data_IF_378201036843
#
_entry.id   IF_378201036843
#
_cell.length_a   1.000
_cell.length_b   1.000
_cell.length_c   1.000
_cell.angle_alpha   90.00
_cell.angle_beta   90.00
_cell.angle_gamma   90.00
#
_symmetry.space_group_name_H-M   'P 1'
#
loop_
_entity.id
_entity.type
_entity.pdbx_description
1 polymer ?
#
# COMPACT_ATOMS: atom_id res chain seq x y z
N UNK A 1 -17.78 5.20 9.45
CA UNK A 1 -18.93 4.61 9.17
C UNK A 1 -19.03 4.42 7.29
N UNK A 2 -19.12 3.52 6.71
CA UNK A 2 -19.50 3.37 5.70
C UNK A 2 -19.24 4.62 4.39
N UNK A 3 -20.70 5.61 4.72
CA UNK A 3 -20.49 6.77 4.19
C UNK A 3 -18.95 7.36 3.84
N UNK A 4 -18.01 7.07 4.65
CA UNK A 4 -16.64 7.84 4.54
C UNK A 4 -15.74 6.62 3.90
N UNK A 5 -16.11 5.41 4.29
CA UNK A 5 -15.36 4.65 3.45
C UNK A 5 -15.47 3.86 2.30
N UNK A 6 -16.48 4.05 1.53
CA UNK A 6 -16.72 3.91 0.12
C UNK A 6 -15.91 5.11 -0.88
N UNK A 7 -16.10 6.35 -0.78
CA UNK A 7 -15.44 7.31 -1.01
C UNK A 7 -13.98 6.96 -1.51
N UNK A 8 -13.41 6.74 0.15
CA UNK A 8 -11.50 6.55 0.55
C UNK A 8 -11.22 5.16 -0.90
N UNK A 9 -11.96 4.18 -0.41
CA UNK A 9 -12.02 2.88 -1.11
C UNK A 9 -11.58 3.07 -2.54
N UNK A 10 -12.82 3.76 -3.61
CA UNK A 10 -12.85 4.08 -4.87
C UNK A 10 -11.84 4.92 -5.03
N UNK A 11 -10.95 5.63 -4.73
CA UNK A 11 -10.17 6.36 -4.66
C UNK A 11 -8.77 5.68 -4.57
N UNK A 12 -8.96 5.20 -3.68
CA UNK A 12 -7.43 3.75 -3.14
C UNK A 12 -6.82 3.20 -4.49
N UNK A 13 -8.32 2.71 -4.84
CA UNK A 13 -8.57 1.57 -6.15
C UNK A 13 -7.90 1.97 -7.51
N UNK A 14 -8.07 3.64 -7.64
CA UNK A 14 -7.88 4.28 -8.95
C UNK A 14 -6.15 4.73 -8.65
N UNK A 15 -5.53 4.71 -7.47
CA UNK A 15 -4.15 4.69 -7.01
C UNK A 15 -3.23 3.06 -7.31
N UNK A 16 -3.31 2.61 -8.26
CA UNK A 16 -3.07 1.25 -8.20
C UNK A 16 -2.58 1.21 -9.56
N UNK A 17 -1.93 0.32 -10.28
CA UNK A 17 -1.30 0.87 -11.82
C UNK A 17 -1.80 -0.43 -12.34
N UNK A 18 -2.64 -1.76 -11.26
CA UNK A 18 -3.13 -2.60 -11.64
C UNK A 18 -4.39 -3.24 -11.28
N UNK A 19 -5.23 -4.03 -11.80
CA UNK A 19 -6.76 -4.51 -11.33
C UNK A 19 -6.72 -5.18 -9.66
N UNK A 20 -6.85 -4.60 -8.94
CA UNK A 20 -6.58 -5.21 -7.55
C UNK A 20 -7.70 -6.16 -7.76
N UNK A 21 -7.50 -8.19 -7.21
CA UNK A 21 -8.06 -8.89 -7.60
C UNK A 21 -8.88 -9.53 -6.05
N UNK A 22 -8.56 -8.88 -5.17
CA UNK A 22 -8.77 -9.17 -3.52
C UNK A 22 -8.50 -7.82 -2.55
N UNK A 23 -9.40 -7.80 -1.52
CA UNK A 23 -9.86 -7.10 -0.88
C UNK A 23 -9.94 -7.97 0.87
N UNK A 24 -9.11 -7.63 1.20
CA UNK A 24 -8.98 -8.60 2.88
C UNK A 24 -9.16 -7.17 4.28
N UNK A 25 -10.34 -7.39 4.82
CA UNK A 25 -10.46 -6.86 5.99
C UNK A 25 -10.38 -7.59 7.03
N UNK A 26 -10.43 -7.19 8.24
CA UNK A 26 -10.81 -7.75 9.70
C UNK A 26 -12.21 -7.84 9.91
N UNK A 27 -12.85 -8.25 10.87
CA UNK A 27 -14.62 -7.91 11.17
C UNK A 27 -15.08 -6.82 11.53
N UNK A 28 -14.43 -5.63 11.23
CA UNK A 28 -15.18 -4.27 11.35
C UNK A 28 -16.23 -4.17 10.81
N UNK A 29 -17.27 -3.58 11.20
CA UNK A 29 -18.78 -3.82 10.60
C UNK A 29 -18.84 -2.69 9.54
N UNK A 30 -17.70 -1.66 9.66
CA UNK A 30 -17.72 -0.66 8.42
C UNK A 30 -17.03 -1.28 7.09
N UNK A 31 -16.72 -2.68 7.05
CA UNK A 31 -16.14 -3.40 6.02
C UNK A 31 -17.12 -4.60 5.76
N UNK A 32 -17.53 -5.11 6.21
CA UNK A 32 -18.89 -5.99 6.07
C UNK A 32 -19.82 -5.18 6.28
N UNK A 33 -20.25 -4.65 5.42
CA UNK A 33 -21.71 -4.18 4.88
C UNK A 33 -21.82 -4.50 3.38
N UNK A 34 -23.48 -4.19 2.90
CA UNK A 34 -23.94 -4.65 2.24
C UNK A 34 -23.51 -3.66 0.82
N UNK A 35 -22.74 -1.82 1.21
CA UNK A 35 -22.75 -1.11 -0.07
C UNK A 35 -21.00 -1.87 -0.44
N UNK A 36 -19.98 -2.17 0.35
CA UNK A 36 -18.55 -2.23 0.56
C UNK A 36 -18.90 -3.47 -0.69
N UNK A 37 -19.63 -4.56 -0.11
CA UNK A 37 -19.67 -5.73 -1.03
C UNK A 37 -20.21 -5.70 -2.35
N UNK A 38 -21.12 -4.82 -2.65
CA UNK A 38 -21.51 -4.66 -4.20
C UNK A 38 -20.58 -4.01 -4.64
N UNK A 39 -19.86 -3.08 -4.32
CA UNK A 39 -19.11 -2.24 -4.65
C UNK A 39 -17.87 -2.97 -5.15
N UNK A 40 -17.25 -4.17 -4.68
CA UNK A 40 -16.16 -5.40 -4.60
C UNK A 40 -16.66 -6.05 -5.70
N UNK A 41 -18.05 -6.51 -5.81
CA UNK A 41 -18.41 -7.48 -6.39
C UNK A 41 -19.07 -6.88 -7.91
N UNK A 42 -19.20 -5.79 -8.29
CA UNK A 42 -19.27 -4.81 -9.32
C UNK A 42 -17.96 -5.10 -9.71
N UNK A 43 -16.92 -4.19 -9.06
CA UNK A 43 -15.56 -4.59 -9.39
C UNK A 43 -14.64 -6.00 -9.90
N UNK A 44 -15.62 -6.88 -9.70
CA UNK A 44 -14.68 -8.23 -9.21
C UNK A 44 -13.77 -8.55 -8.62
N UNK A 45 -13.65 -7.48 -7.49
CA UNK A 45 -12.72 -8.02 -6.36
C UNK A 45 -13.58 -8.84 -5.33
N UNK A 46 -12.54 -9.99 -4.95
CA UNK A 46 -12.57 -10.90 -4.04
C UNK A 46 -12.87 -10.48 -2.86
N UNK A 47 -13.92 -10.50 -1.58
CA UNK A 47 -13.88 -9.87 -0.34
C UNK A 47 -13.73 -11.20 0.28
N UNK A 48 -12.22 -11.00 1.45
CA UNK A 48 -12.33 -11.96 2.75
C UNK A 48 -12.14 -11.42 3.29
N UNK A 49 -12.54 -12.16 4.60
CA UNK A 49 -12.34 -11.30 5.98
C UNK A 49 -11.41 -12.87 6.91
N UNK A 50 -10.65 -11.96 8.10
CA UNK A 50 -10.06 -12.45 9.07
C UNK A 50 -11.31 -13.66 9.53
N UNK A 51 -10.51 -14.40 10.21
CA UNK A 51 -11.07 -15.58 11.17
C UNK A 51 -10.94 -15.37 12.41
N UNK A 52 -12.08 -15.50 12.86
CA UNK A 52 -12.49 -15.04 14.49
C UNK A 52 -11.36 -16.08 15.14
N UNK A 53 -10.72 -14.88 15.98
CA UNK A 53 -9.77 -15.45 17.39
C UNK A 53 -8.46 -15.55 16.44
N UNK A 54 -7.99 -15.31 14.88
CA UNK A 54 -6.78 -15.57 14.61
C UNK A 54 -6.50 -14.18 14.61
N UNK A 55 -5.31 -13.66 15.32
CA UNK A 55 -4.45 -12.55 14.82
C UNK A 55 -3.83 -12.08 13.86
N UNK A 56 -3.20 -13.48 12.98
CA UNK A 56 -2.19 -13.77 12.37
C UNK A 56 -2.65 -13.41 11.38
N UNK A 57 -4.06 -13.46 10.53
CA UNK A 57 -4.45 -12.83 10.18
C UNK A 57 -4.20 -11.83 9.41
N UNK A 58 -4.02 -10.93 10.18
CA UNK A 58 -4.03 -9.57 9.71
C UNK A 58 -2.66 -8.97 10.19
N UNK A 59 -1.36 -9.82 10.95
CA UNK A 59 -0.52 -9.54 10.95
C UNK A 59 0.39 -8.19 9.86
N UNK A 60 0.11 -8.74 8.78
CA UNK A 60 0.73 -7.88 7.27
C UNK A 60 -0.31 -6.40 7.45
N UNK A 61 -1.22 -6.17 7.34
CA UNK A 61 -1.81 -5.27 7.85
C UNK A 61 -1.79 -4.18 9.33
N UNK A 62 -1.42 -4.87 10.04
CA UNK A 62 -0.62 -3.98 11.55
C UNK A 62 0.24 -3.63 11.57
N UNK A 63 1.54 -4.11 10.83
CA UNK A 63 2.53 -3.85 10.70
C UNK A 63 2.98 -3.11 9.84
N UNK A 64 2.07 -2.99 8.66
CA UNK A 64 2.03 -1.58 7.80
C UNK A 64 1.04 -0.24 8.52
N UNK A 65 0.42 -0.45 9.25
CA UNK A 65 -0.18 0.33 9.90
C UNK A 65 1.06 1.07 10.87
N UNK A 66 1.21 0.26 11.45
CA UNK A 66 2.92 1.05 12.62
C UNK A 66 3.49 1.56 11.49
N UNK A 67 4.41 1.08 10.82
CA UNK A 67 5.37 1.48 10.00
C UNK A 67 5.22 2.68 9.05
N UNK A 68 3.85 2.86 8.30
CA UNK A 68 3.27 3.72 7.03
C UNK A 68 2.68 4.81 7.92
N UNK A 69 1.41 4.30 8.74
CA UNK A 69 0.34 5.02 9.10
C UNK A 69 1.17 5.80 10.44
N UNK A 70 1.39 5.10 11.89
CA UNK A 70 1.64 5.72 12.75
C UNK A 70 2.66 6.23 13.30
N UNK A 71 3.33 5.74 12.49
CA UNK A 71 5.22 6.33 12.44
C UNK A 71 5.27 7.79 11.80
N UNK A 72 4.73 7.75 11.12
CA UNK A 72 4.58 9.24 10.38
C UNK A 72 3.22 10.04 10.74
N UNK A 73 2.09 9.67 11.01
CA UNK A 73 0.94 10.20 11.49
C UNK A 73 0.58 10.60 13.21
N UNK A 74 1.25 9.45 14.52
CA UNK A 74 1.56 9.39 15.62
C UNK A 74 0.13 8.78 16.19
N UNK A 75 -0.12 8.88 16.87
CA UNK A 75 -1.25 8.37 17.86
C UNK A 75 -2.30 8.70 17.89
N UNK A 76 -2.43 9.91 18.13
CA UNK A 76 -3.36 11.32 18.90
C UNK A 76 -4.95 10.80 17.98
N UNK A 77 -5.61 11.60 18.41
CA UNK A 77 -6.80 11.56 17.55
C UNK A 77 -6.43 13.07 16.55
N UNK A 78 -6.79 12.58 15.03
CA UNK A 78 -7.05 13.99 14.19
C UNK A 78 -8.13 14.34 13.83
N UNK A 79 -8.29 15.16 14.06
CA UNK A 79 -9.78 15.80 13.65
C UNK A 79 -10.24 15.57 12.09
N UNK A 80 -11.72 15.38 11.91
CA UNK A 80 -12.04 15.01 10.11
C UNK A 80 -12.07 16.12 9.30
N UNK A 81 -11.63 17.63 9.99
CA UNK A 81 -11.19 18.25 9.16
C UNK A 81 -9.81 18.40 8.28
N UNK A 82 -9.44 17.81 8.47
CA UNK A 82 -7.69 17.04 8.37
C UNK A 82 -7.85 16.13 7.30
N UNK A 83 -8.83 15.80 7.32
CA UNK A 83 -9.29 14.39 6.36
C UNK A 83 -8.62 14.55 4.95
N UNK A 84 -9.06 15.34 4.34
CA UNK A 84 -9.05 16.14 2.69
C UNK A 84 -7.27 16.89 2.57
N UNK A 85 -6.65 17.25 3.59
CA UNK A 85 -4.94 17.84 3.46
C UNK A 85 -4.13 16.16 3.91
N UNK A 86 -4.25 15.74 5.05
CA UNK A 86 -3.96 14.00 4.82
C UNK A 86 -4.67 13.23 3.69
N UNK A 87 -5.63 13.35 3.17
CA UNK A 87 -5.39 12.55 1.99
C UNK A 87 -4.51 13.38 0.75
N UNK A 88 -4.70 14.32 0.85
CA UNK A 88 -3.74 14.70 -0.44
C UNK A 88 -2.43 14.59 -0.35
N UNK A 89 -1.71 14.87 1.08
CA UNK A 89 -0.31 14.15 1.12
C UNK A 89 -0.13 13.19 1.01
N UNK A 90 -1.11 11.85 1.47
CA UNK A 90 -0.82 10.31 1.14
C UNK A 90 -0.94 10.24 -0.52
N UNK A 91 -1.77 10.86 -1.29
CA UNK A 91 -1.98 10.96 -2.74
C UNK A 91 -0.50 11.08 -3.45
N UNK A 92 0.09 12.61 -2.83
CA UNK A 92 0.61 13.48 -4.16
C UNK A 92 1.87 13.43 -3.85
N UNK A 93 2.43 12.86 -2.45
CA UNK A 93 3.64 13.13 -1.58
C UNK A 93 3.97 11.62 -1.41
N UNK A 94 3.32 11.17 -0.29
CA UNK A 94 4.12 10.21 0.43
C UNK A 94 3.52 8.68 -0.23
N UNK A 95 2.64 8.50 -0.77
CA UNK A 95 2.47 7.17 -1.99
C UNK A 95 3.52 7.18 -2.87
N UNK A 96 3.74 8.15 -3.57
CA UNK A 96 4.99 8.16 -4.91
C UNK A 96 6.56 7.94 -3.88
N UNK A 97 6.69 8.78 -3.00
CA UNK A 97 7.73 8.08 -2.66
C UNK A 97 8.29 7.15 -1.74
N UNK A 98 6.83 6.11 -1.23
CA UNK A 98 7.11 5.54 -0.95
C UNK A 98 6.95 3.81 -1.71
N UNK A 99 6.71 4.03 -3.30
CA UNK A 99 6.44 3.25 -3.79
C UNK A 99 7.68 3.52 -5.12
N UNK A 100 8.40 4.84 -4.86
CA UNK A 100 8.95 4.70 -6.16
C UNK A 100 10.82 5.19 -5.54
N UNK A 101 10.84 5.75 -4.10
CA UNK A 101 11.92 6.22 -3.67
C UNK A 101 12.46 5.31 -1.87
N UNK A 102 11.52 4.67 -1.62
CA UNK A 102 11.76 3.96 -0.49
C UNK A 102 12.08 2.51 -1.04
N UNK A 103 13.31 1.91 -0.81
CA UNK A 103 13.68 0.34 -0.89
C UNK A 103 12.97 -0.34 0.47
N UNK A 104 12.70 -1.26 0.48
CA UNK A 104 11.93 -2.40 1.21
C UNK A 104 12.66 -3.52 1.26
N UNK A 105 13.19 -4.39 2.23
CA UNK A 105 13.54 -5.53 2.14
C UNK A 105 12.59 -6.69 2.09
N UNK A 106 12.80 -7.74 0.82
CA UNK A 106 11.53 -8.71 0.44
C UNK A 106 12.72 -10.23 0.74
N UNK A 107 11.61 -10.83 1.23
CA UNK A 107 11.61 -12.22 2.05
C UNK A 107 12.11 -13.11 0.53
N UNK A 108 13.67 -14.16 0.84
CA UNK A 108 13.89 -14.71 0.06
C UNK A 108 13.94 -16.34 0.71
N UNK A 109 13.07 -17.37 0.20
CA UNK A 109 12.51 -18.26 0.71
C UNK A 109 13.91 -19.15 0.15
N UNK A 110 14.14 -20.04 1.76
CA UNK A 110 15.54 -21.18 1.21
C UNK A 110 15.21 -21.83 2.49
N UNK A 111 15.75 -23.00 1.52
CA UNK A 111 15.29 -24.47 2.53
C UNK A 111 16.90 -24.48 3.30
N UNK A 112 16.35 -24.76 4.31
CA UNK A 112 17.48 -24.83 5.64
C UNK A 112 18.14 -26.48 5.45
N UNK A 113 19.18 -27.12 6.52
CA UNK A 113 19.72 -27.87 6.17
C UNK A 113 18.38 -28.91 7.08
N UNK A 114 17.81 -28.93 7.29
CA UNK A 114 16.85 -29.46 8.00
C UNK A 114 15.61 -29.92 7.40
N UNK A 115 15.52 -29.58 5.85
CA UNK A 115 14.28 -29.46 5.29
C UNK A 115 13.16 -28.48 5.29
N UNK A 116 13.75 -27.48 5.97
CA UNK A 116 12.16 -26.33 6.67
C UNK A 116 12.89 -24.68 5.50
N UNK A 117 11.87 -24.45 4.77
CA UNK A 117 11.46 -22.97 4.60
C UNK A 117 11.48 -22.10 5.50
N UNK A 118 12.61 -21.47 5.69
CA UNK A 118 12.87 -20.31 5.92
C UNK A 118 12.89 -19.16 5.01
N UNK A 119 12.40 -17.68 5.62
CA UNK A 119 11.98 -16.50 5.11
C UNK A 119 13.81 -15.82 5.76
N UNK A 120 14.49 -15.54 4.60
CA UNK A 120 15.70 -14.55 4.52
C UNK A 120 15.87 -12.95 4.32
N UNK A 121 16.20 -12.23 4.78
CA UNK A 121 16.15 -10.81 4.13
C UNK A 121 17.45 -10.40 4.45
N UNK A 122 17.59 -10.07 3.05
CA UNK A 122 19.10 -9.49 2.74
C UNK A 122 19.72 -8.31 1.97
N UNK A 123 20.31 -7.30 2.89
CA UNK A 123 20.65 -6.10 2.31
C UNK A 123 20.16 -5.35 1.02
N UNK A 124 21.35 -7.07 0.66
CA UNK A 124 21.48 -6.57 -1.47
C UNK A 124 20.28 -7.38 -1.94
N UNK A 125 19.18 -7.49 -1.29
CA UNK A 125 17.84 -7.87 -2.12
C UNK A 125 16.70 -6.28 -2.20
N UNK A 126 17.11 -5.41 -1.24
CA UNK A 126 16.61 -4.28 -1.25
C UNK A 126 16.11 -3.54 -2.48
N UNK A 127 14.52 -3.50 -2.25
CA UNK A 127 14.17 -2.79 -3.99
C UNK A 127 13.14 -2.11 -3.36
N UNK A 128 12.91 -1.32 -4.37
CA UNK A 128 11.44 -0.14 -4.55
C UNK A 128 10.55 -1.06 -4.45
N UNK A 129 9.15 -0.76 -4.02
CA UNK A 129 7.95 -1.56 -4.93
C UNK A 129 7.28 -1.39 -6.07
N UNK A 130 8.15 -0.17 -6.83
CA UNK A 130 8.46 0.13 -7.97
C UNK A 130 8.89 -0.76 -9.17
N UNK A 131 9.96 -1.31 -8.69
CA UNK A 131 11.43 -2.34 -9.16
C UNK A 131 10.33 -3.89 -8.69
N UNK A 132 10.39 -4.36 -7.38
CA UNK A 132 9.11 -5.15 -7.20
C UNK A 132 8.08 -5.80 -8.45
N UNK A 133 7.06 -4.47 -8.88
CA UNK A 133 6.50 -4.81 -10.02
C UNK A 133 6.77 -5.04 -11.20
N UNK A 134 7.26 -3.96 -11.70
CA UNK A 134 8.33 -4.01 -13.11
C UNK A 134 8.77 -5.78 -13.07
N UNK A 135 9.36 -6.54 -11.93
CA UNK A 135 9.84 -7.65 -12.12
C UNK A 135 8.94 -8.63 -12.36
N UNK A 136 7.77 -8.59 -11.61
CA UNK A 136 6.57 -9.34 -11.65
C UNK A 136 6.08 -9.02 -13.08
N UNK A 137 5.39 -7.95 -13.66
CA UNK A 137 5.31 -7.33 -15.02
C UNK A 137 5.83 -8.13 -15.94
N UNK A 138 6.93 -8.15 -16.30
CA UNK A 138 8.20 -8.33 -16.94
C UNK A 138 7.85 -10.36 -17.15
N UNK A 139 7.88 -10.65 -15.71
CA UNK A 139 7.73 -12.30 -15.39
C UNK A 139 6.18 -12.25 -15.80
N UNK A 140 5.19 -11.75 -16.67
CA UNK A 140 4.01 -11.93 -16.89
C UNK A 140 3.19 -12.54 -16.13
N UNK A 141 3.86 -11.80 -14.64
CA UNK A 141 2.74 -12.67 -13.42
C UNK A 141 1.56 -11.40 -12.97
N UNK A 142 1.82 -9.85 -13.24
CA UNK A 142 1.46 -8.82 -13.47
C UNK A 142 0.72 -8.21 -14.33
N UNK A 143 -0.52 -7.93 -14.79
CA UNK A 143 -0.87 -7.06 -15.93
C UNK A 143 -0.88 -5.54 -15.07
N UNK A 144 -0.76 -4.61 -16.18
CA UNK A 144 -1.12 -3.37 -15.48
C UNK A 144 -2.47 -2.65 -16.21
N UNK A 145 -3.08 -1.85 -15.58
CA UNK A 145 -4.08 -1.18 -16.13
C UNK A 145 -4.20 -0.71 -17.85
N UNK A 146 -5.00 -0.51 -18.78
CA UNK A 146 -4.90 0.01 -20.02
C UNK A 146 -4.56 0.92 -20.26
N UNK A 147 -4.40 2.24 -19.17
CA UNK A 147 -3.86 3.43 -19.19
C UNK A 147 -2.43 3.82 -18.24
N UNK A 148 -2.17 2.43 -18.30
CA UNK A 148 -0.95 2.34 -17.63
C UNK A 148 0.40 1.44 -18.27
N UNK A 149 1.46 2.53 -18.40
CA UNK A 149 2.42 1.52 -18.81
C UNK A 149 3.88 1.85 -17.49
N UNK A 150 4.83 0.50 -18.11
CA UNK A 150 6.15 0.56 -16.83
C UNK A 150 6.61 1.76 -17.03
N UNK A 151 6.79 2.13 -18.54
CA UNK A 151 7.72 3.33 -19.12
C UNK A 151 7.55 4.74 -18.33
N UNK A 152 5.94 4.69 -18.02
CA UNK A 152 5.28 5.63 -17.42
C UNK A 152 5.97 6.22 -16.01
N UNK A 153 5.29 4.90 -15.38
CA UNK A 153 6.02 4.47 -13.99
C UNK A 153 7.47 4.89 -13.26
N UNK A 154 7.97 4.57 -14.55
CA UNK A 154 9.50 4.48 -14.20
C UNK A 154 10.01 5.89 -14.97
N UNK A 155 9.34 6.67 -15.46
CA UNK A 155 9.70 7.95 -15.56
C UNK A 155 9.65 9.10 -14.68
N UNK A 156 8.19 8.81 -13.89
CA UNK A 156 7.90 9.01 -12.82
C UNK A 156 8.76 9.12 -11.41
N UNK A 157 9.35 7.71 -11.51
CA UNK A 157 10.36 7.22 -10.75
C UNK A 157 11.40 8.49 -10.53
N UNK A 158 12.32 8.39 -12.15
CA UNK A 158 13.52 9.18 -12.65
C UNK A 158 13.36 10.93 -12.29
N UNK A 159 11.84 11.05 -12.20
CA UNK A 159 11.80 12.74 -12.38
C UNK A 159 12.13 13.58 -11.05
N UNK A 160 12.96 12.15 -10.14
CA UNK A 160 13.51 12.95 -8.97
C UNK A 160 14.26 11.87 -7.97
N UNK A 161 15.80 12.14 -7.54
CA UNK A 161 16.56 11.47 -6.76
C UNK A 161 15.56 10.95 -5.86
N UNK A 162 16.08 10.15 -5.00
CA UNK A 162 15.82 9.21 -3.62
C UNK A 162 15.77 10.34 -2.37
N UNK A 163 16.65 11.37 -2.38
CA UNK A 163 17.17 12.05 -1.92
C UNK A 163 16.16 13.12 -1.69
N UNK A 164 16.05 13.88 -3.03
CA UNK A 164 15.08 15.13 -3.43
C UNK A 164 13.29 14.54 -2.92
N UNK A 165 13.14 13.25 -3.38
CA UNK A 165 11.78 12.84 -2.97
C UNK A 165 11.51 12.83 -1.54
N UNK A 166 12.89 12.05 -0.92
CA UNK A 166 12.71 12.28 0.29
C UNK A 166 12.55 13.35 1.46
N UNK A 167 13.34 14.72 1.23
CA UNK A 167 13.11 15.87 1.17
C UNK A 167 11.86 16.72 1.26
N UNK A 168 11.43 16.25 -0.12
CA UNK A 168 9.87 17.22 -0.99
C UNK A 168 9.09 15.90 0.81
N UNK A 169 8.65 15.10 0.84
CA UNK A 169 8.01 14.34 1.43
C UNK A 169 8.26 14.76 3.35
N UNK A 170 9.10 15.05 3.58
CA UNK A 170 9.53 15.46 4.72
C UNK A 170 8.84 16.56 4.93
N UNK A 171 9.24 18.03 4.22
CA UNK A 171 9.05 19.44 3.63
C UNK A 171 7.01 19.39 3.85
N UNK A 172 6.73 18.60 3.09
CA UNK A 172 4.94 18.30 3.21
C UNK A 172 4.18 17.67 4.54
N UNK A 173 5.25 16.85 4.97
CA UNK A 173 4.66 16.06 6.62
C UNK A 173 4.89 17.53 7.06
N UNK A 174 5.67 18.30 6.91
CA UNK A 174 6.01 19.45 8.25
C UNK A 174 4.71 20.49 7.95
N UNK A 175 4.55 21.14 6.54
CA UNK A 175 4.12 21.60 6.35
C UNK A 175 2.05 21.24 6.97
N UNK A 176 2.02 19.58 6.72
CA UNK A 176 0.87 19.06 7.50
C UNK A 176 0.16 19.28 8.49
N UNK A 177 1.21 19.34 9.42
CA UNK A 177 1.20 19.74 10.98
C UNK A 177 1.39 21.19 11.28
N UNK A 178 1.83 22.28 10.64
CA UNK A 178 2.34 23.46 11.02
C UNK A 178 0.78 24.38 11.12
#
# INVERSE_FOLDING_TARGET
>A
SEAFLLPVLALVLTQFPFAVQGFHSDNGSEYINHQVAKLLEKLRIEQTKSRSRHSNDNALAESKNASVVRKHMGYAHIPQRFAQPINAFYQETFNPWLNFHRPCLYATSVTSNKGKIVKRYKPADAKTPLECLAQLHLAGQVAFRPDVTLAALQAQARAQTDLAATQAMQAAKQALFA
#
